data_IF_709759776597
#
_entry.id   IF_709759776597
#
_cell.length_a   1.000
_cell.length_b   1.000
_cell.length_c   1.000
_cell.angle_alpha   90.00
_cell.angle_beta   90.00
_cell.angle_gamma   90.00
#
_symmetry.space_group_name_H-M   'P 1'
#
loop_
_entity.id
_entity.type
_entity.pdbx_description
1 polymer ?
#
# COMPACT_ATOMS: atom_id res chain seq x y z
N UNK A 1 42.27 -19.51 12.68
CA UNK A 1 41.18 -18.59 12.41
C UNK A 1 39.88 -18.72 13.10
N UNK A 2 39.18 -17.65 13.21
CA UNK A 2 37.68 -17.31 14.21
C UNK A 2 36.52 -17.64 13.26
N UNK A 3 36.00 -18.68 13.78
CA UNK A 3 34.65 -19.12 12.74
C UNK A 3 33.68 -19.23 14.02
N UNK A 4 32.33 -18.99 13.37
CA UNK A 4 31.27 -18.50 14.00
C UNK A 4 30.02 -19.74 13.55
N UNK A 5 29.69 -20.64 14.34
CA UNK A 5 28.43 -21.14 13.80
C UNK A 5 26.92 -20.86 14.80
N UNK A 6 25.71 -20.92 13.82
CA UNK A 6 24.58 -20.91 14.35
C UNK A 6 24.02 -22.05 14.06
N UNK A 7 23.06 -22.32 14.85
CA UNK A 7 22.13 -23.49 14.54
C UNK A 7 20.57 -22.82 14.61
N UNK A 8 19.78 -23.20 14.22
CA UNK A 8 18.26 -23.20 14.22
C UNK A 8 17.41 -24.65 14.82
N UNK A 9 16.96 -24.51 16.32
CA UNK A 9 16.82 -24.74 17.46
C UNK A 9 15.64 -23.98 17.49
N UNK A 10 14.82 -23.65 16.58
CA UNK A 10 13.17 -23.79 16.82
C UNK A 10 12.36 -24.60 15.77
N UNK A 11 11.37 -24.95 16.63
CA UNK A 11 10.47 -25.57 16.21
C UNK A 11 9.77 -25.81 14.28
N UNK A 12 10.56 -24.74 13.21
CA UNK A 12 10.57 -24.29 12.37
C UNK A 12 11.59 -23.29 11.61
N UNK A 13 11.08 -23.01 10.17
CA UNK A 13 12.21 -22.18 9.64
C UNK A 13 12.58 -21.01 10.04
N UNK A 14 13.47 -20.79 9.90
CA UNK A 14 13.83 -18.84 9.77
C UNK A 14 14.76 -18.31 9.16
N UNK A 15 14.47 -17.13 8.67
CA UNK A 15 14.83 -15.99 7.87
C UNK A 15 15.62 -15.56 8.94
N UNK A 16 16.76 -14.79 8.43
CA UNK A 16 17.23 -13.53 9.11
C UNK A 16 18.83 -13.09 8.82
N UNK A 17 18.58 -11.80 9.09
CA UNK A 17 19.87 -11.08 8.15
C UNK A 17 20.92 -10.90 9.80
N UNK A 18 22.51 -11.68 9.10
CA UNK A 18 23.59 -11.45 10.72
C UNK A 18 24.34 -9.85 9.98
N UNK A 19 24.40 -9.45 10.90
CA UNK A 19 26.22 -8.79 10.88
C UNK A 19 27.04 -9.49 12.06
N UNK A 20 28.50 -9.61 12.16
CA UNK A 20 29.46 -9.33 12.58
C UNK A 20 30.40 -8.21 12.46
N UNK A 21 30.95 -8.00 13.51
CA UNK A 21 31.93 -6.93 13.51
C UNK A 21 32.57 -7.34 14.33
N UNK A 22 34.41 -7.21 14.34
CA UNK A 22 35.75 -7.20 15.32
C UNK A 22 35.57 -5.57 15.45
N UNK A 23 35.59 -4.73 16.54
CA UNK A 23 35.96 -3.52 17.33
C UNK A 23 37.31 -3.45 18.22
N UNK A 24 37.62 -1.93 17.65
CA UNK A 24 38.78 -2.05 18.15
C UNK A 24 38.90 -0.89 19.36
N UNK A 25 39.50 -0.14 20.03
CA UNK A 25 39.82 0.54 21.20
C UNK A 25 38.90 1.77 20.94
N UNK A 26 38.92 2.15 19.94
CA UNK A 26 37.65 3.42 19.50
C UNK A 26 36.53 3.01 19.35
N UNK A 27 36.05 2.01 18.97
CA UNK A 27 34.63 1.47 18.64
C UNK A 27 34.84 1.54 17.40
N UNK A 28 35.80 1.44 16.26
CA UNK A 28 35.69 1.32 14.99
C UNK A 28 35.87 0.08 14.83
N UNK A 29 35.22 -0.14 13.21
CA UNK A 29 35.18 -1.65 12.86
C UNK A 29 36.38 -2.17 12.25
N UNK A 30 37.34 -3.10 12.44
CA UNK A 30 38.36 -4.03 11.85
C UNK A 30 37.99 -5.15 11.36
N UNK A 31 37.34 -5.47 11.33
CA UNK A 31 36.73 -6.39 10.25
C UNK A 31 34.78 -6.86 10.10
N UNK A 32 34.06 -6.43 9.37
CA UNK A 32 32.38 -6.31 9.54
C UNK A 32 31.97 -7.52 7.93
N UNK A 33 31.14 -7.85 8.51
CA UNK A 33 30.39 -9.12 7.62
C UNK A 33 29.43 -9.07 7.33
N UNK A 34 28.14 -9.22 6.31
CA UNK A 34 26.74 -9.22 6.29
C UNK A 34 26.48 -10.48 5.82
N UNK A 35 25.43 -11.33 5.86
CA UNK A 35 24.82 -11.91 5.58
C UNK A 35 22.85 -12.55 5.68
N UNK A 36 22.08 -12.97 4.82
CA UNK A 36 21.07 -13.05 4.92
C UNK A 36 20.98 -14.84 5.15
N UNK A 37 20.91 -15.25 6.17
CA UNK A 37 20.49 -16.91 6.30
C UNK A 37 19.12 -17.12 6.46
N UNK A 38 19.11 -18.32 5.60
CA UNK A 38 17.33 -19.07 5.56
C UNK A 38 17.33 -20.56 6.13
N UNK A 39 17.59 -20.73 7.23
CA UNK A 39 18.08 -22.00 8.13
C UNK A 39 16.59 -22.68 8.28
N UNK A 40 16.62 -24.18 7.60
CA UNK A 40 15.62 -25.16 8.55
C UNK A 40 15.59 -25.49 9.59
N UNK A 41 14.54 -26.01 10.25
CA UNK A 41 15.14 -26.52 11.56
C UNK A 41 15.98 -27.84 11.57
N UNK A 42 16.87 -27.92 13.06
CA UNK A 42 18.01 -28.18 13.24
C UNK A 42 18.92 -28.29 12.52
N UNK A 43 19.04 -27.32 11.26
CA UNK A 43 20.08 -26.97 10.51
C UNK A 43 21.55 -25.76 10.93
N UNK A 44 22.45 -25.99 10.79
CA UNK A 44 23.10 -24.79 11.13
C UNK A 44 24.54 -24.38 9.77
N UNK A 45 24.95 -23.59 9.99
CA UNK A 45 25.58 -22.63 9.22
C UNK A 45 26.82 -22.15 10.16
N UNK A 46 28.08 -21.84 9.16
CA UNK A 46 28.89 -21.67 9.70
C UNK A 46 29.50 -20.49 8.57
N UNK A 47 30.28 -19.22 9.20
CA UNK A 47 30.57 -18.27 8.67
C UNK A 47 32.34 -18.71 9.07
N UNK A 48 32.45 -19.39 7.58
CA UNK A 48 34.21 -19.22 7.92
C UNK A 48 34.74 -18.82 7.29
N UNK A 49 36.29 -18.37 8.22
CA UNK A 49 37.28 -17.79 7.84
C UNK A 49 37.17 -16.25 7.92
N UNK A 50 35.96 -15.88 8.87
CA UNK A 50 35.76 -14.37 8.60
C UNK A 50 36.84 -13.25 9.68
N UNK A 51 37.63 -13.94 10.42
CA UNK A 51 39.04 -13.15 10.83
C UNK A 51 40.03 -14.14 11.00
N UNK A 52 41.45 -13.71 10.29
CA UNK A 52 42.22 -14.25 11.29
C UNK A 52 43.30 -13.92 12.30
N UNK A 53 43.70 -14.71 12.80
CA UNK A 53 44.22 -15.14 14.11
C UNK A 53 44.57 -13.92 14.46
N UNK A 54 46.15 -13.64 13.65
CA UNK A 54 47.00 -12.66 14.03
C UNK A 54 46.14 -11.34 14.12
N UNK A 55 45.13 -11.19 13.23
CA UNK A 55 44.08 -9.75 13.04
C UNK A 55 43.19 -9.65 13.74
N UNK A 56 42.68 -10.72 14.78
CA UNK A 56 42.22 -10.59 16.07
C UNK A 56 43.34 -10.43 16.92
N UNK A 57 44.57 -11.14 17.24
CA UNK A 57 45.19 -10.55 18.00
C UNK A 57 45.80 -9.43 18.23
N UNK A 58 45.44 -8.91 17.29
CA UNK A 58 45.90 -7.40 17.05
C UNK A 58 45.33 -6.23 17.07
N UNK A 59 43.82 -6.56 17.50
CA UNK A 59 42.79 -5.52 17.76
C UNK A 59 42.58 -6.28 19.06
N UNK A 60 43.05 -6.68 19.99
CA UNK A 60 42.29 -6.77 21.23
C UNK A 60 42.27 -5.17 22.26
N UNK A 61 41.06 -5.24 22.84
CA UNK A 61 40.46 -3.94 23.63
C UNK A 61 41.21 -4.74 25.19
N UNK A 62 42.08 -4.05 25.75
CA UNK A 62 42.38 -4.21 27.33
C UNK A 62 42.44 -6.26 27.38
N UNK A 63 43.21 -6.87 26.62
CA UNK A 63 43.18 -8.18 26.08
C UNK A 63 41.94 -8.85 25.76
N UNK A 64 41.02 -8.30 25.65
CA UNK A 64 39.74 -8.89 24.68
C UNK A 64 39.30 -8.46 23.40
N UNK A 65 38.84 -9.61 22.96
CA UNK A 65 38.52 -9.40 20.75
C UNK A 65 36.88 -8.89 21.88
N UNK A 66 36.50 -7.46 21.30
CA UNK A 66 35.26 -7.10 21.05
C UNK A 66 34.55 -7.48 19.89
N UNK A 67 33.39 -8.28 19.93
CA UNK A 67 33.02 -9.03 18.95
C UNK A 67 31.67 -8.21 18.92
N UNK A 68 30.90 -7.62 17.96
CA UNK A 68 29.71 -6.94 17.79
C UNK A 68 29.02 -8.05 16.99
N UNK A 69 27.53 -8.65 17.37
CA UNK A 69 26.68 -9.87 16.78
C UNK A 69 25.31 -8.63 16.48
N UNK A 70 25.01 -8.19 14.94
CA UNK A 70 23.72 -7.99 15.03
C UNK A 70 22.93 -8.91 14.11
N UNK A 71 21.86 -8.94 14.49
CA UNK A 71 20.28 -9.60 13.65
C UNK A 71 19.09 -8.71 13.81
N UNK A 72 18.59 -9.30 12.60
CA UNK A 72 17.33 -8.62 12.28
C UNK A 72 16.57 -9.44 11.48
N UNK A 73 15.51 -9.54 11.65
CA UNK A 73 14.32 -10.11 9.98
C UNK A 73 14.92 -9.73 8.85
N UNK A 74 14.90 -10.68 7.93
CA UNK A 74 15.23 -9.90 6.57
C UNK A 74 14.19 -8.71 6.32
N UNK A 75 14.40 -7.51 5.71
CA UNK A 75 13.27 -6.81 5.06
C UNK A 75 13.38 -7.81 3.93
N UNK A 76 12.49 -8.83 3.50
CA UNK A 76 12.24 -9.01 2.68
C UNK A 76 10.88 -7.50 2.34
N UNK A 77 11.19 -7.57 0.97
CA UNK A 77 10.11 -6.24 0.42
C UNK A 77 9.14 -7.33 0.33
N UNK A 78 7.86 -7.40 1.41
CA UNK A 78 6.91 -8.43 1.40
C UNK A 78 6.62 -7.71 -0.03
N UNK A 79 6.62 -7.93 -2.02
CA UNK A 79 6.05 -6.89 -2.14
C UNK A 79 4.11 -7.02 -1.70
N UNK A 80 3.74 -5.84 -1.76
CA UNK A 80 2.49 -5.84 -1.64
C UNK A 80 1.33 -6.71 -2.28
N UNK A 81 0.07 -7.20 -1.26
CA UNK A 81 -0.50 -8.28 -1.93
C UNK A 81 -1.06 -7.38 -2.87
N UNK A 82 -1.20 -7.76 -4.32
CA UNK A 82 -2.12 -6.91 -5.18
C UNK A 82 -3.29 -8.18 -5.48
N UNK A 83 -4.40 -8.20 -4.96
CA UNK A 83 -5.58 -9.41 -5.52
C UNK A 83 -5.55 -9.17 -6.79
N UNK A 84 -6.26 -10.39 -7.16
CA UNK A 84 -6.32 -10.29 -9.02
C UNK A 84 -7.91 -10.04 -8.49
N UNK A 85 -8.39 -9.51 -9.70
CA UNK A 85 -9.87 -8.90 -10.14
C UNK A 85 -10.85 -10.27 -10.25
N UNK A 86 -11.82 -10.09 -9.46
CA UNK A 86 -12.28 -11.57 -9.47
C UNK A 86 -13.56 -11.53 -10.57
N UNK A 87 -13.31 -10.14 -11.30
CA UNK A 87 -14.68 -9.99 -12.47
C UNK A 87 -13.99 -9.86 -13.75
N UNK A 88 -12.55 -10.55 -13.75
CA UNK A 88 -11.67 -10.27 -14.79
C UNK A 88 -12.08 -11.33 -15.51
N UNK A 89 -13.15 -11.41 -16.29
CA UNK A 89 -13.55 -12.64 -17.50
C UNK A 89 -13.96 -11.75 -18.65
N UNK A 90 -14.48 -12.13 -20.06
CA UNK A 90 -14.57 -11.54 -21.32
C UNK A 90 -16.02 -11.78 -21.47
N UNK A 91 -16.48 -12.19 -20.89
CA UNK A 91 -18.41 -12.41 -20.83
C UNK A 91 -18.39 -10.85 -19.45
N UNK A 92 -18.00 -10.86 -18.87
CA UNK A 92 -18.61 -10.16 -17.80
C UNK A 92 -18.06 -8.65 -18.24
N UNK A 93 -16.77 -8.66 -18.69
CA UNK A 93 -15.93 -6.92 -19.59
C UNK A 93 -16.98 -6.57 -20.73
N UNK A 94 -18.05 -7.86 -21.65
CA UNK A 94 -18.91 -7.24 -22.69
C UNK A 94 -19.89 -5.94 -21.83
N UNK A 95 -20.29 -6.80 -20.91
CA UNK A 95 -21.22 -6.34 -20.41
C UNK A 95 -21.30 -4.77 -19.39
N UNK A 96 -19.96 -3.96 -19.85
CA UNK A 96 -19.62 -3.00 -19.67
C UNK A 96 -20.26 -1.62 -20.30
N UNK A 97 -20.68 -0.67 -19.72
CA UNK A 97 -21.72 0.18 -20.22
C UNK A 97 -22.73 -0.67 -21.51
N UNK A 98 -23.09 -1.54 -21.23
CA UNK A 98 -23.93 -2.26 -22.16
C UNK A 98 -25.56 -1.65 -22.06
N UNK A 99 -26.16 -0.45 -22.67
CA UNK A 99 -27.50 0.26 -22.31
C UNK A 99 -28.59 -0.70 -22.61
N UNK A 100 -28.66 -1.81 -23.50
CA UNK A 100 -29.66 -3.02 -23.68
C UNK A 100 -30.39 -3.75 -22.46
N UNK A 101 -28.70 -3.89 -22.17
CA UNK A 101 -29.57 -4.97 -20.83
C UNK A 101 -28.91 -4.22 -19.95
N UNK A 102 -28.87 -3.22 -19.04
CA UNK A 102 -28.62 -1.93 -18.22
C UNK A 102 -29.76 -2.38 -17.59
N UNK A 103 -30.35 -2.79 -16.39
CA UNK A 103 -31.20 -2.29 -15.21
C UNK A 103 -30.94 -0.90 -14.15
N UNK A 104 -29.75 -0.55 -14.34
CA UNK A 104 -29.26 0.77 -13.33
C UNK A 104 -28.56 1.35 -14.19
N UNK A 105 -29.27 2.99 -13.84
CA UNK A 105 -28.04 4.08 -14.49
C UNK A 105 -28.14 5.34 -13.71
N UNK A 106 -26.66 5.40 -13.18
CA UNK A 106 -26.16 6.47 -12.46
C UNK A 106 -25.54 7.79 -13.47
N UNK A 107 -26.24 8.64 -12.98
CA UNK A 107 -25.96 10.74 -12.86
C UNK A 107 -24.42 10.71 -11.96
N UNK A 108 -23.52 10.93 -12.61
CA UNK A 108 -21.99 11.08 -12.32
C UNK A 108 -22.10 12.66 -12.35
N UNK A 109 -21.91 14.26 -11.40
CA UNK A 109 -21.10 14.95 -11.64
C UNK A 109 -22.59 16.00 -11.24
N UNK A 110 -22.19 17.28 -11.64
CA UNK A 110 -23.21 18.11 -11.66
C UNK A 110 -23.22 19.16 -10.38
N UNK A 111 -22.59 18.77 -9.74
CA UNK A 111 -22.50 19.83 -8.78
C UNK A 111 -22.57 21.53 -9.05
N UNK A 112 -23.10 22.27 -8.26
CA UNK A 112 -23.02 23.42 -7.97
C UNK A 112 -21.91 23.88 -7.49
N UNK A 113 -21.01 24.46 -7.78
CA UNK A 113 -19.80 25.60 -7.39
C UNK A 113 -20.52 26.70 -7.00
N UNK A 114 -21.41 27.52 -5.99
CA UNK A 114 -21.19 28.92 -5.88
C UNK A 114 -20.31 29.52 -5.85
N UNK A 115 -19.35 30.06 -6.90
CA UNK A 115 -18.09 30.67 -7.10
C UNK A 115 -18.62 31.96 -6.87
N UNK A 116 -18.23 32.80 -5.96
CA UNK A 116 -18.51 33.83 -5.50
C UNK A 116 -17.05 34.74 -6.23
N UNK A 117 -17.60 35.59 -7.51
CA UNK A 117 -16.87 36.61 -7.54
C UNK A 117 -17.61 37.25 -8.39
N UNK A 118 -17.15 38.43 -8.23
CA UNK A 118 -17.99 39.76 -8.63
C UNK A 118 -19.28 39.39 -9.54
N UNK A 119 -20.43 39.66 -8.54
CA UNK A 119 -22.09 40.47 -8.95
C UNK A 119 -22.74 39.62 -10.81
N UNK A 120 -22.00 38.77 -10.93
CA UNK A 120 -23.23 38.28 -12.21
C UNK A 120 -22.66 36.72 -11.81
N UNK A 121 -23.97 36.13 -11.57
CA UNK A 121 -24.11 34.76 -11.74
C UNK A 121 -24.29 33.73 -12.72
N UNK A 122 -23.34 33.40 -13.35
CA UNK A 122 -23.10 32.72 -14.18
C UNK A 122 -22.67 30.74 -14.14
N UNK A 123 -24.30 30.56 -14.05
CA UNK A 123 -24.30 29.03 -13.81
C UNK A 123 -23.60 28.49 -14.95
N UNK A 124 -22.24 28.26 -14.63
CA UNK A 124 -21.53 27.06 -15.32
C UNK A 124 -22.15 25.20 -15.34
N UNK A 125 -23.03 25.52 -15.98
CA UNK A 125 -23.77 23.63 -15.91
C UNK A 125 -22.52 22.74 -16.28
N UNK A 126 -21.97 22.24 -15.41
CA UNK A 126 -21.22 21.17 -14.99
C UNK A 126 -22.17 19.97 -15.96
N UNK A 127 -20.68 19.42 -16.91
CA UNK A 127 -21.50 18.37 -17.25
C UNK A 127 -22.19 16.96 -16.83
N UNK A 128 -22.89 16.40 -17.03
CA UNK A 128 -23.97 15.29 -16.14
C UNK A 128 -23.41 14.12 -16.68
N UNK A 129 -23.02 12.93 -16.60
CA UNK A 129 -22.30 11.82 -17.49
C UNK A 129 -23.17 10.87 -16.64
N UNK A 130 -23.78 10.05 -17.94
CA UNK A 130 -24.71 9.10 -17.40
C UNK A 130 -23.55 7.73 -17.62
N UNK A 131 -23.57 6.66 -16.07
CA UNK A 131 -23.49 5.51 -16.80
C UNK A 131 -24.27 4.78 -16.52
N UNK A 132 -24.55 3.52 -17.41
CA UNK A 132 -25.38 2.21 -17.52
C UNK A 132 -24.93 0.96 -17.11
N UNK A 133 -25.28 0.14 -16.34
CA UNK A 133 -24.91 -0.26 -15.02
C UNK A 133 -25.69 -1.59 -14.65
N UNK A 134 -25.45 -3.02 -14.22
CA UNK A 134 -25.96 -4.44 -13.97
C UNK A 134 -25.99 -4.45 -12.50
N UNK A 135 -27.30 -4.22 -11.47
CA UNK A 135 -27.25 -4.40 -10.75
C UNK A 135 -26.78 -6.21 -10.09
N UNK A 136 -26.77 -6.69 -10.89
CA UNK A 136 -27.05 -8.22 -10.56
C UNK A 136 -24.87 -8.17 -9.80
N UNK A 137 -24.44 -7.72 -10.99
CA UNK A 137 -22.93 -7.65 -11.14
C UNK A 137 -22.45 -6.74 -10.11
N UNK A 138 -22.97 -5.65 -9.56
CA UNK A 138 -22.83 -4.60 -8.80
C UNK A 138 -22.94 -5.21 -7.35
N UNK A 139 -23.70 -6.18 -7.29
CA UNK A 139 -24.23 -6.78 -5.63
C UNK A 139 -22.82 -7.91 -5.58
N UNK A 140 -22.24 -8.42 -6.34
CA UNK A 140 -21.24 -9.38 -6.28
C UNK A 140 -19.65 -8.50 -6.43
N UNK A 141 -19.48 -7.50 -7.03
CA UNK A 141 -18.33 -6.81 -6.80
C UNK A 141 -18.27 -5.14 -6.35
N UNK A 142 -19.05 -4.68 -5.89
CA UNK A 142 -19.29 -3.59 -5.23
C UNK A 142 -20.90 -3.73 -4.47
N UNK A 143 -20.57 -4.21 -3.38
CA UNK A 143 -21.85 -4.50 -2.38
C UNK A 143 -22.54 -3.26 -1.85
N UNK A 144 -21.71 -2.19 -1.44
CA UNK A 144 -22.16 -0.98 -1.21
C UNK A 144 -23.01 0.23 -2.02
N UNK A 145 -22.35 -0.08 -3.46
CA UNK A 145 -23.09 0.33 -4.63
C UNK A 145 -24.24 -0.26 -5.00
N UNK A 146 -24.50 -1.39 -4.54
CA UNK A 146 -25.52 -2.09 -5.16
C UNK A 146 -26.51 -2.24 -3.87
N UNK A 147 -25.90 -2.26 -2.67
CA UNK A 147 -27.24 -1.26 -1.35
C UNK A 147 -27.99 -0.19 -1.63
N UNK A 148 -26.76 1.29 -1.88
CA UNK A 148 -27.00 2.50 -2.40
C UNK A 148 -28.05 2.56 -3.61
N UNK A 149 -28.37 1.34 -4.84
CA UNK A 149 -28.96 1.24 -6.11
C UNK A 149 -30.81 0.78 -5.10
N UNK A 150 -30.55 -0.09 -4.21
CA UNK A 150 -31.67 -0.93 -3.51
C UNK A 150 -32.80 0.62 -3.10
N UNK A 151 -32.37 1.52 -2.63
CA UNK A 151 -32.82 2.44 -1.66
C UNK A 151 -33.39 3.94 -3.01
N UNK A 152 -33.40 3.72 -3.99
CA UNK A 152 -33.98 4.40 -5.53
C UNK A 152 -34.78 3.35 -6.13
N UNK A 153 -36.20 3.72 -6.85
CA UNK A 153 -36.74 2.76 -7.59
C UNK A 153 -36.01 2.50 -8.92
N UNK A 154 -36.13 1.63 -9.43
CA UNK A 154 -35.58 0.43 -10.54
C UNK A 154 -35.83 1.39 -11.65
N UNK A 155 -36.37 2.38 -11.83
CA UNK A 155 -36.61 3.06 -13.37
C UNK A 155 -36.00 4.75 -13.08
N UNK A 156 -35.56 5.07 -11.45
CA UNK A 156 -34.72 6.16 -11.55
C UNK A 156 -33.62 6.43 -12.09
N UNK A 157 -32.94 7.29 -12.36
CA UNK A 157 -31.33 7.51 -12.40
C UNK A 157 -30.55 7.38 -11.04
N UNK A 158 -29.71 7.15 -10.17
CA UNK A 158 -29.25 7.07 -9.37
C UNK A 158 -28.07 8.22 -9.18
N UNK A 159 -27.96 9.57 -8.24
CA UNK A 159 -27.08 10.77 -8.06
C UNK A 159 -25.99 9.71 -7.29
N UNK A 160 -24.87 10.11 -7.97
CA UNK A 160 -23.08 9.95 -7.51
C UNK A 160 -22.17 11.11 -7.23
N UNK A 161 -22.87 12.14 -6.35
CA UNK A 161 -22.35 13.32 -6.11
C UNK A 161 -20.33 13.79 -6.01
N UNK A 162 -20.36 12.87 -4.86
CA UNK A 162 -19.01 13.29 -4.47
C UNK A 162 -17.81 12.38 -5.41
N UNK A 163 -17.89 11.75 -6.26
CA UNK A 163 -16.79 11.56 -7.38
C UNK A 163 -17.01 11.70 -8.67
N UNK A 164 -15.88 11.99 -9.14
CA UNK A 164 -15.79 12.72 -10.17
C UNK A 164 -16.06 11.03 -11.50
N UNK A 165 -16.59 12.10 -12.64
CA UNK A 165 -17.27 11.08 -13.48
C UNK A 165 -16.11 9.99 -14.23
N UNK A 166 -14.34 10.67 -13.63
CA UNK A 166 -13.26 9.85 -14.31
C UNK A 166 -13.00 8.91 -13.24
N UNK A 167 -13.10 9.13 -12.20
CA UNK A 167 -12.79 7.85 -11.17
C UNK A 167 -14.35 6.90 -11.37
N UNK A 168 -15.10 7.57 -11.10
CA UNK A 168 -16.50 6.13 -11.40
C UNK A 168 -16.01 5.99 -12.87
N UNK A 169 -15.78 6.38 -13.42
CA UNK A 169 -15.54 5.28 -15.01
C UNK A 169 -14.64 4.34 -14.37
N UNK A 170 -13.21 4.67 -13.70
CA UNK A 170 -12.56 3.43 -13.25
C UNK A 170 -13.01 2.34 -12.47
N UNK A 171 -13.83 3.23 -11.50
CA UNK A 171 -14.61 2.02 -10.86
C UNK A 171 -15.24 1.12 -11.17
N UNK A 172 -16.20 1.36 -12.52
CA UNK A 172 -16.28 0.55 -13.44
C UNK A 172 -15.72 -0.26 -14.00
N UNK A 173 -14.91 0.30 -14.76
CA UNK A 173 -13.89 -1.01 -15.51
C UNK A 173 -13.41 -1.80 -14.75
N UNK A 174 -13.47 -1.76 -13.67
CA UNK A 174 -12.99 -2.88 -12.84
C UNK A 174 -14.04 -3.33 -12.09
N UNK A 175 -15.08 -2.71 -12.08
CA UNK A 175 -16.11 -4.03 -11.52
C UNK A 175 -16.63 -4.65 -12.76
N UNK A 176 -16.35 -4.30 -13.92
CA UNK A 176 -16.54 -5.07 -14.84
C UNK A 176 -15.54 -6.14 -15.38
N UNK A 177 -14.28 -6.02 -14.80
CA UNK A 177 -13.33 -6.82 -14.93
C UNK A 177 -11.88 -6.42 -15.48
N UNK A 178 -12.21 -4.95 -16.30
CA UNK A 178 -11.30 -4.50 -17.10
C UNK A 178 -9.86 -3.76 -16.03
N UNK A 179 -8.95 -4.04 -16.77
CA UNK A 179 -7.56 -3.25 -15.88
C UNK A 179 -7.92 -1.42 -16.43
N UNK A 180 -7.47 -0.89 -15.03
CA UNK A 180 -7.62 0.67 -15.05
C UNK A 180 -6.40 1.05 -15.79
N UNK A 181 -6.65 1.67 -16.86
CA UNK A 181 -5.23 2.32 -17.78
C UNK A 181 -4.62 3.43 -16.80
N UNK A 182 -3.31 3.77 -17.13
CA UNK A 182 -2.48 4.31 -16.17
C UNK A 182 -2.68 4.07 -14.58
N UNK A 183 -3.26 3.39 -14.25
CA UNK A 183 -2.97 2.84 -12.79
C UNK A 183 -1.67 3.02 -11.83
N UNK A 184 -1.83 4.27 -10.92
CA UNK A 184 -1.00 4.84 -10.29
C UNK A 184 0.23 5.82 -11.00
N UNK A 185 0.08 5.97 -11.98
CA UNK A 185 0.39 7.16 -12.12
C UNK A 185 -0.09 8.32 -11.66
N UNK A 186 -1.06 8.71 -11.29
CA UNK A 186 -1.53 9.87 -10.78
C UNK A 186 -1.94 9.72 -9.36
N UNK A 187 -0.90 10.50 -8.76
CA UNK A 187 -1.08 10.12 -7.09
C UNK A 187 -2.50 10.57 -6.53
N UNK A 188 -2.94 11.90 -7.08
CA UNK A 188 -4.46 12.19 -6.74
C UNK A 188 -5.19 11.38 -7.22
N UNK A 189 -5.35 11.32 -8.38
CA UNK A 189 -6.32 10.31 -8.72
C UNK A 189 -6.35 8.73 -8.22
N UNK A 190 -5.14 8.02 -7.62
CA UNK A 190 -5.07 6.77 -7.25
C UNK A 190 -5.91 7.25 -5.91
N UNK A 191 -5.61 8.26 -5.59
CA UNK A 191 -5.90 8.86 -3.77
C UNK A 191 -7.46 8.72 -4.03
N UNK A 192 -8.24 9.43 -5.08
CA UNK A 192 -9.99 9.39 -5.24
C UNK A 192 -10.23 7.84 -5.34
N UNK A 193 -9.47 7.21 -6.17
CA UNK A 193 -10.06 5.77 -6.47
C UNK A 193 -10.12 4.98 -5.27
N UNK A 194 -8.82 4.84 -4.20
CA UNK A 194 -8.92 4.41 -2.65
C UNK A 194 -10.37 4.96 -2.32
N UNK A 195 -10.95 6.24 -2.12
CA UNK A 195 -12.03 6.81 -1.53
C UNK A 195 -13.48 6.23 -2.07
N UNK A 196 -13.12 6.12 -3.81
CA UNK A 196 -14.33 5.21 -4.14
C UNK A 196 -14.72 4.40 -3.81
N UNK A 197 -13.94 3.27 -3.99
CA UNK A 197 -13.41 1.87 -3.95
C UNK A 197 -13.69 1.60 -2.16
N UNK A 198 -13.22 2.66 -1.43
CA UNK A 198 -14.00 1.91 -0.07
C UNK A 198 -14.89 2.59 0.55
N UNK A 199 -15.78 3.69 -0.11
CA UNK A 199 -17.03 4.00 -0.02
C UNK A 199 -17.91 3.03 -0.94
N UNK A 200 -17.65 2.25 -1.92
CA UNK A 200 -18.70 1.66 -3.03
C UNK A 200 -18.61 0.07 -2.40
N UNK A 201 -17.59 -0.49 -1.94
CA UNK A 201 -17.23 -1.14 -1.22
C UNK A 201 -16.01 -2.41 -2.09
N UNK A 202 -15.68 -1.64 -3.10
CA UNK A 202 -14.79 -2.54 -4.01
C UNK A 202 -13.39 -2.69 -3.69
N UNK A 203 -13.41 -3.47 -2.48
CA UNK A 203 -12.17 -4.13 -1.59
C UNK A 203 -10.72 -4.29 -2.55
N UNK A 204 -11.35 -5.22 -3.32
CA UNK A 204 -10.05 -5.73 -3.83
C UNK A 204 -9.13 -4.40 -5.06
N UNK A 205 -10.60 -3.30 -5.85
CA UNK A 205 -9.31 -2.67 -6.52
C UNK A 205 -9.13 -1.52 -5.38
N UNK A 206 -9.46 -1.27 -4.06
CA UNK A 206 -8.93 -0.46 -2.69
C UNK A 206 -7.42 -1.07 -2.28
N UNK A 207 -7.36 -2.51 -2.34
CA UNK A 207 -6.08 -2.81 -1.77
C UNK A 207 -5.04 -2.75 -2.71
N UNK A 208 -4.99 -2.82 -3.80
CA UNK A 208 -4.66 -2.07 -5.25
C UNK A 208 -4.15 -1.00 -5.69
N UNK A 209 -4.95 0.01 -5.29
CA UNK A 209 -4.78 1.18 -5.27
C UNK A 209 -4.18 1.93 -4.40
N UNK A 210 -3.92 0.94 -2.92
CA UNK A 210 -3.40 1.51 -1.64
C UNK A 210 -1.85 1.04 -2.16
N UNK A 211 -2.20 -0.24 -2.33
CA UNK A 211 -0.57 -0.61 -3.16
C UNK A 211 0.28 0.69 -4.09
N UNK A 212 -0.42 0.63 -5.31
CA UNK A 212 0.32 1.92 -6.39
C UNK A 212 0.00 3.41 -5.53
N UNK A 213 -0.67 3.41 -4.31
CA UNK A 213 0.17 4.86 -3.84
C UNK A 213 0.82 4.80 -3.05
N UNK A 214 0.98 4.04 -1.99
CA UNK A 214 2.09 3.68 -0.85
C UNK A 214 3.57 3.37 -1.59
N UNK A 215 3.47 3.13 -3.08
CA UNK A 215 4.62 2.65 -3.69
C UNK A 215 5.51 4.16 -4.14
N UNK A 216 4.39 4.82 -4.55
CA UNK A 216 4.59 6.32 -5.05
C UNK A 216 4.69 7.32 -4.35
N UNK A 217 4.36 7.42 -3.36
CA UNK A 217 4.28 8.78 -1.88
C UNK A 217 5.97 8.39 -1.32
N UNK A 218 6.38 9.94 -0.97
CA UNK A 218 7.26 10.13 -0.33
C UNK A 218 7.12 10.43 1.26
N UNK A 219 6.71 9.85 2.10
CA UNK A 219 6.47 9.87 3.33
C UNK A 219 7.47 11.12 3.89
N UNK A 220 7.10 12.81 4.49
CA UNK A 220 8.09 13.46 5.11
C UNK A 220 7.23 13.73 6.59
N UNK A 221 8.49 14.63 7.49
CA UNK A 221 7.91 14.83 8.68
C UNK A 221 6.62 16.01 8.51
N UNK A 222 6.39 16.30 7.33
CA UNK A 222 5.14 17.44 7.24
C UNK A 222 3.88 17.07 6.53
N UNK A 223 3.66 15.82 6.03
CA UNK A 223 2.96 15.10 5.22
C UNK A 223 2.26 13.90 6.24
N UNK A 224 3.38 13.72 6.49
CA UNK A 224 3.18 12.32 8.24
C UNK A 224 1.60 12.01 8.34
N UNK A 225 1.24 13.23 9.13
CA UNK A 225 -0.03 13.15 9.93
C UNK A 225 -1.01 13.06 8.62
N UNK A 226 -0.49 13.78 7.84
CA UNK A 226 -1.76 13.97 6.82
C UNK A 226 -2.22 12.41 6.17
N UNK A 227 -1.31 11.97 5.54
CA UNK A 227 -1.03 10.17 5.40
C UNK A 227 -1.19 9.55 6.16
N UNK A 228 -1.06 9.44 8.17
CA UNK A 228 -1.72 8.65 9.02
C UNK A 228 -3.52 8.91 8.68
N UNK A 229 -4.10 10.37 8.97
CA UNK A 229 -5.85 10.59 8.92
C UNK A 229 -6.19 10.01 7.46
N UNK A 230 -5.20 10.10 6.61
CA UNK A 230 -6.15 9.40 5.46
C UNK A 230 -5.94 7.72 5.74
N UNK A 231 -5.02 7.25 5.98
CA UNK A 231 -5.21 5.82 6.36
C UNK A 231 -5.63 5.34 7.14
N UNK A 232 -6.04 6.10 8.21
CA UNK A 232 -7.11 5.41 9.33
C UNK A 232 -8.86 6.27 8.70
N UNK A 233 -8.87 6.71 7.92
CA UNK A 233 -10.11 7.43 7.58
C UNK A 233 -10.71 6.13 6.46
N UNK A 234 -9.91 5.65 5.85
CA UNK A 234 -9.97 5.11 5.04
C UNK A 234 -9.79 3.53 4.98
N UNK A 235 -9.20 3.19 6.12
CA UNK A 235 -9.05 1.98 6.69
C UNK A 235 -8.12 1.13 5.83
N UNK A 236 -6.62 2.06 5.23
CA UNK A 236 -5.64 1.73 4.35
C UNK A 236 -4.42 0.90 5.43
N UNK A 237 -4.72 0.11 5.23
CA UNK A 237 -3.76 -0.85 6.32
C UNK A 237 -1.87 -0.75 5.76
N UNK A 238 -1.86 -1.03 5.17
CA UNK A 238 -0.14 -1.08 4.33
C UNK A 238 -0.22 0.21 4.22
N UNK A 239 -0.36 1.45 4.08
CA UNK A 239 -0.41 2.82 4.31
C UNK A 239 -0.42 3.55 6.12
N UNK A 240 -1.06 2.74 6.76
CA UNK A 240 -0.69 2.89 7.80
C UNK A 240 0.63 2.63 8.60
N UNK A 241 0.74 1.06 7.72
CA UNK A 241 1.60 0.26 8.18
C UNK A 241 3.01 1.18 8.18
N UNK A 242 3.04 1.47 6.84
CA UNK A 242 4.21 2.58 6.39
C UNK A 242 4.40 3.78 6.84
N UNK A 243 3.35 4.72 7.12
CA UNK A 243 3.08 5.75 7.82
C UNK A 243 4.28 5.72 9.86
N UNK A 244 3.64 4.80 9.96
CA UNK A 244 3.94 4.35 11.68
C UNK A 244 5.31 3.69 11.47
N UNK A 245 5.69 3.14 10.63
CA UNK A 245 7.00 2.73 10.50
C UNK A 245 8.21 4.23 10.56
N UNK A 246 7.71 4.84 9.58
CA UNK A 246 8.37 6.38 9.49
C UNK A 246 8.19 7.28 10.74
N UNK A 247 7.46 7.27 11.12
CA UNK A 247 7.29 8.16 12.84
C UNK A 247 8.00 7.14 13.90
N UNK A 248 7.89 5.84 13.54
CA UNK A 248 8.84 5.06 14.76
C UNK A 248 10.37 5.42 14.74
N UNK A 249 10.95 5.43 13.38
CA UNK A 249 12.35 6.19 12.83
C UNK A 249 12.56 7.26 13.32
N UNK A 250 11.41 8.77 12.92
CA UNK A 250 11.95 9.97 12.85
C UNK A 250 11.35 10.40 14.24
N UNK A 251 10.90 9.65 15.22
CA UNK A 251 10.37 10.07 16.52
C UNK A 251 10.42 11.72 16.78
N UNK A 252 12.04 11.90 17.04
CA UNK A 252 12.27 13.17 17.85
C UNK A 252 11.91 14.14 16.94
N UNK A 253 12.12 14.08 15.44
CA UNK A 253 12.15 14.94 14.41
C UNK A 253 10.13 15.20 14.35
N UNK A 254 9.44 14.12 14.22
CA UNK A 254 7.66 14.68 14.17
C UNK A 254 7.13 14.77 15.89
N UNK A 255 8.15 15.00 16.97
CA UNK A 255 7.35 14.80 18.23
C UNK A 255 7.99 16.65 18.57
N UNK A 256 9.38 17.01 18.28
CA UNK A 256 9.65 18.20 17.60
C UNK A 256 8.61 19.42 17.18
N UNK A 257 7.76 19.18 16.30
CA UNK A 257 6.59 19.78 15.67
C UNK A 257 5.58 20.25 16.50
N UNK A 258 5.53 19.89 17.37
CA UNK A 258 4.22 20.48 18.36
C UNK A 258 4.29 21.78 18.31
#
# INVERSE_FOLDING_TARGET
MLEISFRNVSGGDITFEIGLSIKDANDDKVEDYYHTYSLREGVGEDVMNFITFQKALNNLVNNVLVMEVRMRRPKFPQLPFIPKNPSACKNIQKLHLDEESADVVFEVGGHQEDAKEDNTIKKRKMEVTKFHAHSLILKNAAPLLAELCSLYDPSATIPIPIVSPETFRHLLLYIYGHDIPEFGADISHTKEIIEAAYRYGVTNLKIEAETYYVSSIAINIENVMDHLHFAHSKNCALLKERVIEFIVTNRVAVLSKK
#
